data_IF_606097504574
#
_entry.id   IF_606097504574
#
_cell.length_a   1.000
_cell.length_b   1.000
_cell.length_c   1.000
_cell.angle_alpha   90.00
_cell.angle_beta   90.00
_cell.angle_gamma   90.00
#
_symmetry.space_group_name_H-M   'P 1'
#
loop_
_entity.id
_entity.type
_entity.pdbx_description
1 polymer ?
#
# COMPACT_ATOMS: atom_id res chain seq x y z
N UNK A 1 22.04 -8.77 63.42
CA UNK A 1 21.01 -8.50 64.49
C UNK A 1 19.50 -8.02 64.09
N UNK A 2 18.55 -8.87 63.35
CA UNK A 2 17.92 -9.96 64.53
C UNK A 2 16.83 -10.76 63.68
N UNK A 3 17.15 -12.36 63.54
CA UNK A 3 16.22 -13.20 63.42
C UNK A 3 15.04 -13.30 63.76
N UNK A 4 14.01 -13.36 63.07
CA UNK A 4 13.16 -14.44 63.15
C UNK A 4 12.09 -15.31 62.17
N UNK A 5 12.07 -16.55 62.56
CA UNK A 5 11.52 -17.79 61.74
C UNK A 5 10.38 -17.32 62.39
N UNK A 6 8.68 -18.41 61.96
CA UNK A 6 7.91 -18.54 62.40
C UNK A 6 7.43 -19.71 60.98
N UNK A 7 7.46 -20.66 60.79
CA UNK A 7 6.79 -22.31 60.99
C UNK A 7 5.63 -22.56 60.97
N UNK A 8 5.64 -23.68 60.11
CA UNK A 8 4.31 -24.52 59.78
C UNK A 8 3.24 -24.80 60.67
N UNK A 9 2.19 -24.61 60.27
CA UNK A 9 1.09 -25.71 60.81
C UNK A 9 0.33 -26.29 59.38
N UNK A 10 0.31 -27.61 58.96
CA UNK A 10 -0.81 -28.46 58.34
C UNK A 10 -1.76 -28.78 59.00
N UNK A 11 -3.00 -28.42 58.00
CA UNK A 11 -4.13 -28.99 58.67
C UNK A 11 -4.50 -29.73 57.57
N UNK A 12 -4.81 -30.79 57.66
CA UNK A 12 -5.36 -32.05 56.81
C UNK A 12 -6.88 -31.95 56.97
N UNK A 13 -7.74 -31.93 56.37
CA UNK A 13 -9.19 -32.69 56.45
C UNK A 13 -9.75 -33.19 55.23
N UNK A 14 -9.61 -34.18 55.78
CA UNK A 14 -10.66 -35.55 54.17
C UNK A 14 -12.08 -35.54 54.55
N UNK A 15 -12.74 -35.40 53.49
CA UNK A 15 -14.19 -35.93 53.55
C UNK A 15 -14.81 -35.20 52.54
N UNK A 16 -15.72 -35.85 51.09
CA UNK A 16 -16.81 -35.29 51.00
C UNK A 16 -16.23 -35.70 49.01
N UNK A 17 -16.70 -37.09 48.65
CA UNK A 17 -17.36 -37.75 47.02
C UNK A 17 -18.21 -37.32 47.16
N UNK A 18 -18.82 -35.92 46.37
CA UNK A 18 -20.41 -35.96 45.82
C UNK A 18 -20.01 -35.69 44.16
N UNK A 19 -19.94 -37.19 43.38
CA UNK A 19 -20.31 -36.76 42.58
C UNK A 19 -21.15 -36.57 41.67
N UNK A 20 -21.38 -34.99 41.04
CA UNK A 20 -21.79 -34.45 39.97
C UNK A 20 -21.62 -34.44 38.86
N UNK A 21 -22.32 -35.68 37.84
CA UNK A 21 -21.73 -35.58 36.90
C UNK A 21 -22.54 -34.31 36.12
N UNK A 22 -22.23 -33.45 36.21
CA UNK A 22 -22.05 -32.25 35.03
C UNK A 22 -22.15 -32.06 34.21
N UNK A 23 -22.68 -32.55 33.41
CA UNK A 23 -22.81 -32.37 31.53
C UNK A 23 -22.24 -31.50 31.18
N UNK A 24 -20.77 -30.74 30.78
CA UNK A 24 -20.32 -29.51 30.65
C UNK A 24 -20.96 -29.72 29.07
N UNK A 25 -22.31 -28.93 28.57
CA UNK A 25 -22.63 -29.11 27.69
C UNK A 25 -21.15 -27.70 27.01
N UNK A 26 -20.42 -28.63 26.16
CA UNK A 26 -19.68 -28.00 25.54
C UNK A 26 -20.18 -26.47 24.33
N UNK A 27 -20.81 -25.90 24.86
CA UNK A 27 -21.38 -24.67 23.96
C UNK A 27 -20.43 -24.24 22.94
N UNK A 28 -20.55 -24.82 21.85
CA UNK A 28 -19.85 -24.80 20.48
C UNK A 28 -20.41 -23.22 19.95
N UNK A 29 -20.48 -22.21 20.63
CA UNK A 29 -20.59 -21.62 19.87
C UNK A 29 -20.29 -19.86 20.58
N UNK A 30 -19.08 -20.06 19.90
CA UNK A 30 -19.19 -18.07 19.67
C UNK A 30 -17.59 -18.47 18.69
N UNK A 31 -17.96 -18.48 17.82
CA UNK A 31 -16.73 -18.35 16.81
C UNK A 31 -16.04 -17.00 17.02
N UNK A 32 -14.68 -17.11 17.47
CA UNK A 32 -13.95 -15.90 17.35
C UNK A 32 -13.64 -15.78 16.19
N UNK A 33 -14.06 -14.53 15.78
CA UNK A 33 -14.23 -13.65 14.61
C UNK A 33 -12.91 -13.76 14.30
N UNK A 34 -12.32 -14.03 13.12
CA UNK A 34 -10.88 -14.24 12.34
C UNK A 34 -10.74 -12.71 12.08
N UNK A 35 -9.17 -12.28 12.31
CA UNK A 35 -9.15 -10.72 12.15
C UNK A 35 -7.49 -11.17 11.46
N UNK A 36 -7.56 -10.41 10.01
CA UNK A 36 -6.67 -10.39 8.80
C UNK A 36 -6.48 -9.04 8.61
N UNK A 37 -5.17 -8.69 9.06
CA UNK A 37 -4.51 -7.32 9.09
C UNK A 37 -4.29 -7.62 7.43
N UNK A 38 -4.33 -6.53 6.45
CA UNK A 38 -3.87 -6.23 4.83
C UNK A 38 -3.19 -4.98 5.38
N UNK A 39 -1.88 -4.65 4.98
CA UNK A 39 -1.17 -3.57 4.85
C UNK A 39 -0.70 -3.38 3.33
N UNK A 40 -1.07 -2.39 2.65
CA UNK A 40 -0.81 -2.09 1.34
C UNK A 40 -1.29 -0.64 0.89
N UNK A 41 -0.53 -0.26 -0.51
CA UNK A 41 -0.20 1.07 -0.77
C UNK A 41 -1.52 1.58 -1.33
N UNK A 42 -1.27 2.94 -1.14
CA UNK A 42 -2.50 3.57 -1.60
C UNK A 42 -3.45 3.42 -2.86
N UNK A 43 -3.20 3.11 -4.15
CA UNK A 43 -3.97 3.23 -4.96
C UNK A 43 -4.49 1.82 -5.25
N UNK A 44 -4.30 0.82 -4.08
CA UNK A 44 -5.27 -0.54 -3.73
C UNK A 44 -6.37 -0.43 -3.08
N UNK A 45 -6.96 0.77 -2.12
CA UNK A 45 -7.65 0.76 -1.43
C UNK A 45 -9.04 0.47 -1.72
N UNK A 46 -9.55 0.41 -3.31
CA UNK A 46 -10.93 -0.05 -3.78
C UNK A 46 -11.18 -1.48 -4.33
N UNK A 47 -10.09 -1.55 -4.70
CA UNK A 47 -9.45 -2.92 -5.38
C UNK A 47 -9.98 -4.38 -3.85
N UNK A 48 -9.22 -4.09 -2.57
CA UNK A 48 -9.12 -4.60 -1.73
C UNK A 48 -10.72 -4.26 -0.86
N UNK A 49 -11.08 -3.26 -1.01
CA UNK A 49 -12.52 -2.57 -0.54
C UNK A 49 -13.44 -3.76 -1.12
N UNK A 50 -13.83 -4.07 -2.10
CA UNK A 50 -14.26 -5.22 -3.68
C UNK A 50 -13.72 -6.57 -2.88
N UNK A 51 -12.92 -6.69 -2.96
CA UNK A 51 -12.19 -7.84 -2.84
C UNK A 51 -12.57 -8.76 -1.56
N UNK A 52 -12.48 -8.08 -0.16
CA UNK A 52 -12.61 -8.46 1.01
C UNK A 52 -13.91 -8.86 1.10
N UNK A 53 -15.03 -8.07 0.44
CA UNK A 53 -15.88 -8.54 0.52
C UNK A 53 -16.54 -9.88 0.12
N UNK A 54 -15.55 -10.06 -1.11
CA UNK A 54 -15.82 -11.69 -2.18
C UNK A 54 -15.43 -12.66 -1.43
N UNK A 55 -13.98 -12.31 -0.70
CA UNK A 55 -12.94 -12.74 0.07
C UNK A 55 -14.15 -13.59 1.85
N UNK A 56 -14.75 -12.91 1.93
CA UNK A 56 -15.45 -12.73 3.26
C UNK A 56 -16.18 -14.11 3.36
N UNK A 57 -17.42 -13.98 2.12
CA UNK A 57 -18.21 -14.65 1.75
C UNK A 57 -17.97 -15.68 1.60
N UNK A 58 -16.81 -15.76 0.32
CA UNK A 58 -15.94 -17.34 0.21
C UNK A 58 -15.41 -17.86 1.29
N UNK A 59 -15.28 -17.21 2.53
CA UNK A 59 -14.28 -17.52 3.68
C UNK A 59 -15.55 -18.83 4.41
N UNK A 60 -16.37 -17.75 4.53
CA UNK A 60 -17.56 -18.08 5.32
C UNK A 60 -18.51 -19.47 4.84
N UNK A 61 -18.74 -19.66 3.33
CA UNK A 61 -18.99 -20.38 2.51
C UNK A 61 -17.85 -21.96 3.11
N UNK A 62 -16.74 -21.52 2.58
CA UNK A 62 -15.87 -23.05 2.83
C UNK A 62 -15.59 -23.26 4.39
N UNK A 63 -15.74 -22.56 5.29
CA UNK A 63 -15.76 -23.43 6.73
C UNK A 63 -16.26 -22.57 8.01
N UNK A 64 -17.54 -22.22 7.51
CA UNK A 64 -18.70 -21.48 8.25
C UNK A 64 -18.14 -20.64 9.44
N UNK A 65 -16.81 -19.90 9.14
CA UNK A 65 -15.93 -18.68 10.09
C UNK A 65 -16.37 -17.69 9.20
N UNK A 66 -16.85 -16.78 10.41
CA UNK A 66 -16.76 -15.20 9.65
C UNK A 66 -15.45 -14.91 10.28
N UNK A 67 -15.00 -14.35 8.77
CA UNK A 67 -13.61 -13.41 9.02
C UNK A 67 -13.58 -11.38 8.85
N UNK A 68 -12.93 -10.65 9.36
CA UNK A 68 -13.02 -9.15 9.28
C UNK A 68 -11.49 -8.71 8.63
N UNK A 69 -11.28 -8.13 7.36
CA UNK A 69 -10.10 -7.95 7.42
C UNK A 69 -10.35 -6.48 7.37
N UNK A 70 -8.97 -6.04 8.06
CA UNK A 70 -8.68 -4.70 8.27
C UNK A 70 -7.68 -4.48 7.72
N UNK A 71 -8.04 -3.16 6.88
CA UNK A 71 -7.42 -2.62 6.04
C UNK A 71 -6.16 -1.51 6.38
N UNK A 72 -5.10 -1.31 5.98
CA UNK A 72 -3.82 0.28 6.36
C UNK A 72 -3.66 0.40 4.98
N UNK A 73 -3.45 1.55 4.83
CA UNK A 73 -3.31 2.51 3.08
C UNK A 73 -2.10 3.38 3.76
N UNK A 74 -1.27 3.36 2.74
CA UNK A 74 -0.50 4.53 2.70
C UNK A 74 0.64 4.26 1.45
N UNK A 75 1.40 5.63 1.73
CA UNK A 75 2.68 5.67 1.15
C UNK A 75 3.61 3.83 0.90
N UNK A 76 3.93 3.34 -0.28
CA UNK A 76 4.60 2.00 -0.07
C UNK A 76 6.26 1.80 0.42
N UNK A 77 6.88 2.62 0.72
CA UNK A 77 8.08 2.31 1.51
C UNK A 77 7.39 3.42 3.01
N UNK A 78 6.37 3.86 3.19
CA UNK A 78 5.78 4.12 4.64
C UNK A 78 5.33 2.89 5.24
N UNK A 79 4.47 2.26 4.75
CA UNK A 79 3.96 0.93 4.92
C UNK A 79 4.72 0.01 5.75
N UNK A 80 6.04 -0.54 4.71
CA UNK A 80 6.93 -1.09 4.32
C UNK A 80 7.45 -0.49 6.34
N UNK A 81 7.92 0.18 6.49
CA UNK A 81 8.46 0.95 7.35
C UNK A 81 7.88 0.86 8.94
N UNK A 82 6.52 1.16 8.41
CA UNK A 82 5.66 0.77 9.92
C UNK A 82 5.58 -0.56 9.90
N UNK A 83 5.46 -1.56 9.19
CA UNK A 83 5.63 -2.82 9.89
C UNK A 83 6.95 -3.07 10.06
N UNK A 84 8.08 -2.78 9.55
CA UNK A 84 9.49 -2.67 10.24
C UNK A 84 9.34 -2.23 11.59
N UNK A 85 8.76 -1.27 11.93
CA UNK A 85 8.95 -0.70 13.44
C UNK A 85 7.69 -1.48 14.31
N UNK A 86 6.73 -2.60 14.10
CA UNK A 86 5.60 -3.01 14.74
C UNK A 86 4.77 -2.78 14.30
N UNK A 87 3.99 -2.29 13.53
CA UNK A 87 2.55 -2.55 12.50
C UNK A 87 2.59 -4.12 12.50
N UNK A 88 1.53 -4.55 13.00
CA UNK A 88 1.43 -5.78 12.86
C UNK A 88 0.38 -6.04 11.32
N UNK A 89 0.57 -6.81 10.66
CA UNK A 89 0.19 -7.46 9.24
C UNK A 89 -0.10 -8.66 9.07
N UNK A 90 -0.72 -9.49 8.68
CA UNK A 90 -1.05 -10.68 8.53
C UNK A 90 -0.55 -10.83 6.89
N UNK A 91 -1.04 -10.06 6.03
CA UNK A 91 -0.75 -9.49 4.44
C UNK A 91 -0.03 -8.13 4.69
N UNK A 92 0.98 -8.24 3.35
CA UNK A 92 1.47 -6.93 2.53
C UNK A 92 1.25 -7.24 1.17
N UNK A 93 0.83 -6.01 0.50
CA UNK A 93 0.51 -5.54 -0.91
C UNK A 93 1.11 -4.39 -0.90
N UNK A 94 2.88 -4.12 -1.13
CA UNK A 94 3.59 -3.32 -2.12
C UNK A 94 3.71 -2.70 -3.15
N UNK A 95 4.11 -1.84 -3.59
CA UNK A 95 4.53 -1.37 -4.98
C UNK A 95 5.72 -1.68 -5.34
N UNK A 96 6.64 -2.06 -4.92
CA UNK A 96 8.13 -2.50 -5.04
C UNK A 96 8.44 -3.82 -4.58
N UNK A 97 8.65 -4.65 -4.96
CA UNK A 97 9.54 -5.92 -4.57
C UNK A 97 10.63 -5.26 -3.44
N UNK A 98 11.61 -4.22 -3.30
CA UNK A 98 12.33 -3.44 -2.46
C UNK A 98 12.08 -2.89 -1.30
N UNK A 99 10.30 -2.98 -1.11
CA UNK A 99 10.18 -2.49 -0.20
C UNK A 99 9.45 -3.47 0.77
N UNK A 100 9.26 -4.60 -0.17
CA UNK A 100 8.91 -6.51 0.87
C UNK A 100 10.61 -6.96 1.17
N UNK A 101 11.40 -6.47 -0.05
CA UNK A 101 12.78 -7.18 0.67
C UNK A 101 13.02 -6.43 2.14
N UNK A 102 12.57 -4.95 2.32
CA UNK A 102 12.98 -4.86 2.79
C UNK A 102 12.74 -5.39 4.27
N UNK A 103 11.48 -5.46 4.41
CA UNK A 103 10.79 -6.63 5.53
C UNK A 103 11.16 -7.71 5.36
N UNK A 104 11.37 -8.22 4.63
CA UNK A 104 12.54 -9.63 4.62
C UNK A 104 14.15 -8.99 5.31
N UNK A 105 14.23 -8.51 4.93
CA UNK A 105 15.69 -8.28 5.35
C UNK A 105 15.59 -7.94 7.16
N UNK A 106 14.73 -7.17 7.47
CA UNK A 106 13.76 -6.96 9.09
C UNK A 106 13.79 -8.12 9.70
N UNK A 107 13.39 -9.67 9.18
CA UNK A 107 13.12 -10.81 9.60
C UNK A 107 11.88 -11.11 10.04
N UNK A 108 10.76 -10.65 9.46
CA UNK A 108 9.93 -10.58 9.33
C UNK A 108 9.05 -11.44 8.68
N UNK A 109 9.08 -11.35 7.53
CA UNK A 109 8.87 -12.38 6.02
C UNK A 109 10.23 -13.62 6.36
N UNK A 110 9.67 -15.08 5.82
CA UNK A 110 10.74 -15.67 4.96
C UNK A 110 11.69 -15.33 3.72
N UNK A 111 12.61 -15.73 3.74
CA UNK A 111 13.67 -15.66 2.88
C UNK A 111 12.48 -16.14 1.27
N UNK A 112 12.60 -16.08 -0.39
CA UNK A 112 11.88 -17.16 -1.11
C UNK A 112 10.74 -16.05 -1.13
N UNK A 113 9.90 -15.41 -0.36
CA UNK A 113 8.41 -14.87 -0.67
C UNK A 113 8.26 -14.54 -1.97
N UNK A 114 9.36 -14.22 -3.31
CA UNK A 114 9.10 -14.00 -4.67
C UNK A 114 8.12 -14.92 -5.12
N UNK A 115 8.84 -16.55 -4.78
CA UNK A 115 8.76 -17.74 -5.57
C UNK A 115 7.57 -18.48 -4.88
N UNK A 116 7.31 -17.72 -3.51
CA UNK A 116 5.64 -18.49 -2.59
C UNK A 116 4.40 -18.62 -3.98
N UNK A 117 4.54 -17.32 -4.46
CA UNK A 117 3.08 -17.63 -5.33
C UNK A 117 3.50 -17.09 -6.50
N UNK A 118 2.29 -17.30 -7.57
CA UNK A 118 2.82 -17.59 -9.08
C UNK A 118 2.95 -16.12 -9.51
N UNK A 119 3.57 -15.77 -10.54
CA UNK A 119 4.51 -14.06 -11.38
C UNK A 119 4.69 -13.56 -10.12
N UNK A 120 5.72 -14.31 -9.61
CA UNK A 120 6.70 -13.54 -8.45
C UNK A 120 5.82 -12.94 -7.02
N UNK A 121 5.12 -13.59 -7.03
CA UNK A 121 4.23 -13.12 -6.06
C UNK A 121 3.41 -11.82 -5.63
N UNK A 122 3.22 -11.17 -7.34
CA UNK A 122 2.64 -10.18 -8.10
C UNK A 122 0.86 -10.28 -8.24
N UNK A 123 0.20 -10.01 -7.28
CA UNK A 123 -0.95 -9.81 -7.65
C UNK A 123 -1.69 -9.80 -9.17
N UNK A 124 -1.11 -8.51 -9.42
CA UNK A 124 -1.55 -7.51 -10.06
C UNK A 124 -0.42 -6.61 -11.21
N UNK A 125 -0.45 -6.20 -12.11
CA UNK A 125 0.26 -4.72 -12.91
C UNK A 125 -0.42 -3.78 -13.38
N UNK A 126 0.44 -2.63 -12.98
CA UNK A 126 0.01 -1.04 -13.89
C UNK A 126 0.85 -0.52 -14.48
N UNK A 127 0.65 0.47 -14.92
CA UNK A 127 1.32 1.26 -15.85
C UNK A 127 1.41 2.84 -15.01
N UNK A 128 2.47 3.79 -15.45
CA UNK A 128 2.28 5.15 -15.32
C UNK A 128 1.47 5.79 -16.53
N UNK A 129 0.54 7.01 -16.27
CA UNK A 129 -0.05 7.94 -16.92
C UNK A 129 0.00 8.90 -16.65
N UNK A 130 -0.27 9.94 -17.51
CA UNK A 130 -0.42 11.45 -16.88
C UNK A 130 -1.96 11.99 -17.33
N UNK A 131 -2.53 12.32 -15.93
CA UNK A 131 -3.56 12.83 -16.03
C UNK A 131 -3.59 14.49 -16.08
N UNK A 132 -4.51 14.81 -17.52
CA UNK A 132 -4.41 16.20 -17.38
C UNK A 132 -5.90 16.79 -17.48
N UNK A 133 -6.03 18.04 -17.48
CA UNK A 133 -7.32 19.10 -17.03
C UNK A 133 -8.14 18.85 -18.47
N UNK A 134 -9.61 18.44 -18.54
CA UNK A 134 -10.42 18.50 -20.05
C UNK A 134 -9.95 19.58 -21.06
N UNK A 135 -9.78 18.57 -22.14
CA UNK A 135 -9.25 19.51 -23.46
C UNK A 135 -7.77 20.02 -23.37
N UNK A 136 -6.94 19.15 -22.63
CA UNK A 136 -5.67 19.26 -22.61
C UNK A 136 -4.85 20.68 -22.56
N UNK A 137 -5.21 21.42 -21.72
CA UNK A 137 -4.89 23.34 -21.93
C UNK A 137 -3.84 23.42 -22.29
N UNK A 138 -2.93 22.94 -22.06
CA UNK A 138 -1.49 22.98 -21.84
C UNK A 138 -0.87 22.01 -22.94
N UNK A 139 -1.77 20.98 -23.85
CA UNK A 139 -0.98 20.07 -25.28
C UNK A 139 0.06 19.29 -24.89
N UNK A 140 0.14 18.69 -23.15
CA UNK A 140 0.50 17.51 -23.04
C UNK A 140 0.63 16.34 -23.54
N UNK A 141 1.68 15.86 -24.53
CA UNK A 141 1.69 14.87 -25.24
C UNK A 141 2.17 14.06 -24.29
N UNK A 142 3.32 14.04 -23.85
CA UNK A 142 4.57 12.98 -23.56
C UNK A 142 5.51 13.74 -22.33
N UNK A 143 6.71 13.09 -22.16
CA UNK A 143 7.41 13.49 -21.13
C UNK A 143 8.16 14.61 -21.46
N UNK A 144 8.73 15.23 -22.28
CA UNK A 144 9.47 16.70 -22.35
C UNK A 144 8.64 17.58 -22.35
N UNK A 145 7.01 17.77 -22.46
CA UNK A 145 6.27 18.70 -22.01
C UNK A 145 6.16 19.09 -20.52
N UNK A 146 6.71 17.98 -19.62
CA UNK A 146 6.55 18.48 -18.47
C UNK A 146 8.14 18.98 -18.03
N UNK A 147 8.77 19.32 -18.80
CA UNK A 147 10.33 20.12 -18.64
C UNK A 147 9.81 21.20 -18.92
N UNK A 148 8.90 21.72 -19.75
CA UNK A 148 8.54 23.07 -19.67
C UNK A 148 8.32 23.80 -18.64
N UNK A 149 8.71 25.34 -18.88
CA UNK A 149 8.62 25.99 -17.82
C UNK A 149 7.62 26.75 -17.32
N UNK A 150 6.28 26.20 -18.16
CA UNK A 150 4.89 26.83 -18.16
C UNK A 150 3.61 25.79 -17.62
N UNK A 151 4.27 24.42 -17.47
CA UNK A 151 3.78 23.27 -16.78
C UNK A 151 4.14 23.31 -15.52
N UNK A 152 3.35 22.97 -14.95
CA UNK A 152 3.16 22.78 -13.31
C UNK A 152 2.62 21.39 -12.95
N UNK A 153 3.90 20.44 -12.16
CA UNK A 153 3.69 19.55 -12.52
C UNK A 153 3.16 18.94 -10.87
N UNK A 154 2.58 17.31 -10.65
CA UNK A 154 1.97 16.95 -9.50
C UNK A 154 2.65 15.18 -9.21
N UNK A 155 3.02 15.31 -8.25
CA UNK A 155 3.78 13.77 -8.37
C UNK A 155 3.60 13.59 -6.73
N UNK A 156 3.75 12.26 -6.25
CA UNK A 156 3.89 12.19 -4.70
C UNK A 156 5.45 12.27 -4.95
N UNK A 157 6.11 12.08 -3.59
CA UNK A 157 7.06 11.87 -2.92
C UNK A 157 8.24 10.14 -3.28
N UNK A 158 8.93 10.34 -3.98
CA UNK A 158 9.84 8.79 -4.44
C UNK A 158 10.52 8.33 -2.65
N UNK A 159 11.05 9.20 -1.69
CA UNK A 159 11.26 8.68 -0.37
C UNK A 159 9.55 7.49 0.52
N UNK A 160 8.89 7.84 0.13
CA UNK A 160 7.56 7.86 0.76
C UNK A 160 6.67 6.86 0.06
N UNK A 161 6.58 7.04 -0.99
CA UNK A 161 5.81 6.95 -2.05
C UNK A 161 6.41 5.65 -2.85
N UNK A 162 6.14 4.68 -3.11
CA UNK A 162 6.25 3.62 -4.27
C UNK A 162 5.66 4.04 -6.09
N UNK A 163 4.99 4.53 -6.01
CA UNK A 163 4.13 4.99 -7.18
C UNK A 163 5.01 6.22 -7.86
N UNK A 164 5.06 7.22 -6.89
CA UNK A 164 6.48 8.07 -7.22
C UNK A 164 8.06 7.95 -7.23
N UNK A 165 8.09 6.17 -7.05
CA UNK A 165 9.69 5.60 -7.62
C UNK A 165 9.09 5.02 -8.65
N UNK A 166 8.36 4.84 -9.42
CA UNK A 166 7.77 4.65 -10.43
C UNK A 166 7.56 5.57 -11.74
N UNK A 167 6.84 6.75 -11.10
CA UNK A 167 6.86 8.04 -11.78
C UNK A 167 8.68 8.40 -12.75
N UNK A 168 9.28 8.22 -11.29
CA UNK A 168 10.95 8.78 -11.13
C UNK A 168 11.35 7.61 -12.40
N UNK A 169 11.61 6.45 -12.16
CA UNK A 169 11.91 5.00 -13.24
C UNK A 169 11.26 5.54 -14.65
N UNK A 170 9.99 5.60 -15.01
CA UNK A 170 9.62 5.75 -16.25
C UNK A 170 9.98 7.16 -16.57
N UNK A 171 10.18 8.58 -15.93
CA UNK A 171 11.10 9.38 -16.54
C UNK A 171 12.19 9.36 -16.88
N UNK A 172 12.76 8.39 -16.38
CA UNK A 172 14.65 7.73 -16.36
C UNK A 172 14.77 7.04 -17.66
N UNK A 173 13.61 6.40 -17.67
CA UNK A 173 13.64 5.57 -19.00
C UNK A 173 13.26 5.95 -20.21
N UNK A 174 12.41 6.94 -20.61
CA UNK A 174 12.20 7.82 -21.40
C UNK A 174 13.55 8.61 -21.37
N UNK A 175 13.84 9.55 -20.76
CA UNK A 175 14.97 10.06 -20.76
C UNK A 175 16.81 9.45 -21.26
N UNK A 176 16.82 7.77 -20.71
CA UNK A 176 17.55 7.00 -21.43
C UNK A 176 17.07 6.71 -22.79
N UNK A 177 16.15 6.57 -23.54
CA UNK A 177 16.06 6.45 -24.83
C UNK A 177 16.34 7.75 -25.28
N UNK A 178 15.78 8.69 -24.97
CA UNK A 178 16.21 9.99 -25.96
C UNK A 178 17.47 10.46 -25.95
N UNK A 179 18.36 10.77 -24.96
CA UNK A 179 19.39 10.89 -24.89
C UNK A 179 20.50 9.70 -25.20
N UNK A 180 20.41 8.91 -26.10
CA UNK A 180 20.92 7.44 -25.72
C UNK A 180 22.01 6.90 -24.71
N UNK A 181 21.45 7.19 -23.26
CA UNK A 181 22.28 6.70 -22.34
C UNK A 181 23.06 8.20 -21.87
N UNK A 182 22.97 9.37 -22.31
CA UNK A 182 24.45 9.95 -22.02
C UNK A 182 23.76 10.61 -20.26
N UNK A 183 23.86 9.68 -19.32
CA UNK A 183 23.89 10.78 -17.87
C UNK A 183 23.78 11.46 -17.61
N UNK A 184 24.37 12.85 -18.12
CA UNK A 184 24.25 13.96 -18.02
C UNK A 184 23.23 14.75 -18.07
N UNK A 185 23.07 14.54 -19.61
CA UNK A 185 21.40 14.99 -19.95
C UNK A 185 20.21 14.23 -19.08
N UNK A 186 20.16 12.61 -18.91
CA UNK A 186 19.44 12.03 -18.18
C UNK A 186 19.56 13.02 -16.83
N UNK A 187 19.83 13.35 -16.00
CA UNK A 187 20.35 13.77 -14.85
C UNK A 187 19.36 15.67 -14.66
N UNK A 188 19.94 16.02 -15.92
CA UNK A 188 19.34 17.40 -16.53
C UNK A 188 17.76 17.37 -16.29
N UNK A 189 17.29 16.25 -17.27
CA UNK A 189 16.41 16.30 -17.55
C UNK A 189 15.52 15.70 -16.33
N UNK A 190 15.62 14.75 -15.50
CA UNK A 190 15.26 14.84 -14.25
C UNK A 190 15.20 15.80 -13.29
N UNK A 191 16.24 16.62 -13.55
CA UNK A 191 16.43 17.98 -12.56
C UNK A 191 15.04 18.60 -12.90
N UNK A 192 14.99 19.01 -14.52
CA UNK A 192 14.04 20.04 -14.73
C UNK A 192 12.31 19.32 -14.49
N UNK A 193 11.99 18.32 -15.14
CA UNK A 193 10.95 17.69 -14.77
C UNK A 193 10.94 17.98 -12.72
N UNK A 194 11.51 17.77 -12.12
CA UNK A 194 10.98 18.21 -10.40
C UNK A 194 11.47 19.65 -10.03
N UNK A 195 12.13 20.10 -10.74
CA UNK A 195 11.68 21.78 -10.55
C UNK A 195 10.56 22.22 -11.11
N UNK A 196 9.62 21.65 -11.80
CA UNK A 196 8.75 22.07 -12.13
C UNK A 196 7.41 21.53 -11.35
N UNK A 197 8.13 20.07 -10.02
CA UNK A 197 6.72 19.99 -9.12
C UNK A 197 6.56 20.92 -8.44
N UNK A 198 5.16 20.99 -8.15
CA UNK A 198 4.75 21.77 -7.55
C UNK A 198 4.44 21.49 -5.77
N UNK A 199 3.73 20.39 -5.80
CA UNK A 199 4.29 19.53 -4.92
C UNK A 199 4.09 18.02 -4.67
N UNK A 200 5.45 17.34 -3.69
CA UNK A 200 5.60 16.20 -3.13
C UNK A 200 4.92 15.63 -2.29
N UNK A 201 4.00 15.14 -2.14
CA UNK A 201 2.88 14.42 -1.31
C UNK A 201 3.41 13.14 -1.21
N UNK A 202 2.41 12.39 0.36
CA UNK A 202 3.45 11.69 0.73
C UNK A 202 3.29 10.30 0.15
N UNK A 203 1.91 10.19 -0.80
CA UNK A 203 1.65 8.81 -1.53
C UNK A 203 0.83 9.24 -2.38
N UNK A 204 0.62 8.48 -3.61
CA UNK A 204 -0.38 8.50 -4.66
C UNK A 204 -1.42 9.28 -4.45
N UNK A 205 -2.31 8.64 -3.67
CA UNK A 205 -3.80 9.04 -2.95
C UNK A 205 -3.58 10.81 -2.97
N UNK A 206 -2.95 11.03 -1.83
CA UNK A 206 -2.76 12.29 -1.55
C UNK A 206 -1.96 13.45 -2.71
N UNK A 207 -1.41 12.45 -3.97
CA UNK A 207 -0.79 13.56 -5.13
C UNK A 207 -2.28 13.79 -5.68
N UNK A 208 -3.39 12.69 -6.06
CA UNK A 208 -4.43 12.91 -6.85
C UNK A 208 -5.34 13.84 -6.17
N UNK A 209 -5.59 13.94 -4.66
CA UNK A 209 -6.05 14.78 -4.29
C UNK A 209 -6.02 16.33 -4.32
N UNK A 210 -4.40 16.16 -4.40
CA UNK A 210 -3.85 18.00 -4.68
C UNK A 210 -4.65 18.35 -6.07
N UNK A 211 -4.03 17.34 -7.05
CA UNK A 211 -4.50 17.66 -8.26
C UNK A 211 -5.80 18.02 -8.52
N UNK A 212 -7.14 16.07 -8.30
CA UNK A 212 -8.39 16.77 -8.43
C UNK A 212 -8.92 18.07 -7.58
N UNK A 213 -8.89 17.72 -6.12
CA UNK A 213 -9.72 18.23 -5.39
C UNK A 213 -9.39 19.60 -4.76
N UNK A 214 -8.07 19.44 -5.00
CA UNK A 214 -7.63 20.75 -4.79
C UNK A 214 -7.01 21.91 -5.90
N UNK A 215 -7.22 21.17 -7.02
CA UNK A 215 -6.85 21.82 -8.75
C UNK A 215 -5.79 22.54 -8.43
N UNK A 216 -4.65 21.92 -8.12
CA UNK A 216 -3.14 22.05 -8.23
C UNK A 216 -2.69 21.38 -9.44
N UNK A 217 -1.64 22.28 -10.22
CA UNK A 217 -0.79 21.30 -11.13
C UNK A 217 -1.61 21.67 -12.44
N UNK A 218 -0.76 21.55 -13.62
CA UNK A 218 -1.38 20.96 -15.14
C UNK A 218 -1.59 19.49 -15.32
N UNK A 219 -1.18 18.57 -14.53
CA UNK A 219 -0.52 17.40 -14.59
C UNK A 219 -0.10 16.45 -13.73
N UNK A 220 -1.00 15.80 -13.55
CA UNK A 220 -0.84 14.27 -12.79
C UNK A 220 0.44 13.42 -13.12
N UNK A 221 1.52 12.78 -12.57
CA UNK A 221 1.73 11.65 -12.92
C UNK A 221 1.23 10.80 -11.44
N UNK A 222 0.34 9.72 -12.61
CA UNK A 222 -0.10 8.64 -11.69
C UNK A 222 -0.26 7.44 -12.20
N UNK A 223 -0.50 6.38 -11.08
CA UNK A 223 -0.96 4.95 -11.93
C UNK A 223 -2.03 5.24 -12.65
N UNK A 224 -2.28 4.15 -13.76
CA UNK A 224 -3.51 4.10 -14.39
C UNK A 224 -5.00 3.89 -13.70
N UNK A 225 -5.08 3.24 -12.71
CA UNK A 225 -6.28 3.14 -11.58
C UNK A 225 -6.70 4.21 -11.00
N UNK A 226 -5.91 5.04 -10.68
CA UNK A 226 -5.89 6.58 -10.05
C UNK A 226 -6.25 7.27 -11.37
N UNK A 227 -6.20 7.20 -12.55
CA UNK A 227 -6.43 8.35 -13.27
C UNK A 227 -7.31 7.43 -13.87
N UNK A 228 -8.12 6.66 -13.74
CA UNK A 228 -9.17 6.09 -14.15
C UNK A 228 -10.54 6.37 -13.46
N UNK A 229 -10.12 5.91 -12.06
CA UNK A 229 -11.14 6.35 -11.20
C UNK A 229 -11.41 7.66 -11.54
N UNK A 230 -10.34 8.86 -10.91
CA UNK A 230 -10.62 10.27 -11.19
C UNK A 230 -11.22 10.70 -12.41
N UNK A 231 -11.17 10.34 -13.79
CA UNK A 231 -12.19 10.53 -15.10
C UNK A 231 -13.69 9.51 -14.84
N UNK A 232 -13.76 8.49 -13.95
CA UNK A 232 -14.50 7.83 -13.67
C UNK A 232 -15.75 8.84 -12.93
N UNK A 233 -15.63 9.27 -11.98
CA UNK A 233 -15.77 10.37 -11.15
C UNK A 233 -16.31 11.82 -11.31
N UNK A 234 -15.64 12.24 -12.20
CA UNK A 234 -15.54 13.47 -12.73
C UNK A 234 -15.06 13.55 -14.65
N UNK A 235 -15.88 12.61 -15.49
CA UNK A 235 -15.42 12.81 -17.01
C UNK A 235 -15.35 13.96 -18.29
N UNK A 236 -16.18 15.15 -17.42
CA UNK A 236 -16.09 16.48 -18.24
C UNK A 236 -14.97 17.30 -17.48
N UNK A 237 -14.07 16.70 -15.95
CA UNK A 237 -12.82 17.70 -15.57
C UNK A 237 -11.90 17.06 -16.25
N UNK A 238 -11.36 15.86 -16.39
CA UNK A 238 -10.10 15.25 -16.70
C UNK A 238 -10.09 14.20 -18.02
N UNK A 239 -8.53 13.95 -18.37
CA UNK A 239 -8.24 13.13 -19.71
C UNK A 239 -6.86 12.34 -19.25
N UNK A 240 -7.20 10.96 -19.74
CA UNK A 240 -5.92 10.47 -19.64
C UNK A 240 -4.56 10.13 -20.89
N UNK A 241 -3.51 10.90 -20.72
CA UNK A 241 -2.28 11.17 -21.83
C UNK A 241 -1.24 9.73 -21.24
N UNK A 242 -1.68 8.66 -22.11
CA UNK A 242 -0.53 7.46 -22.31
C UNK A 242 1.04 7.95 -22.64
N UNK A 243 1.90 8.64 -22.30
CA UNK A 243 3.37 9.43 -22.63
C UNK A 243 4.09 7.32 -23.38
N UNK A 244 5.17 8.04 -23.83
CA UNK A 244 5.99 7.01 -24.73
C UNK A 244 6.89 6.04 -23.87
#
# INVERSE_FOLDING_TARGET
MIKKKFRNICLVSVLGIAAFAGVCSYDAGAGSNIHIINVSYDPTRELYESYNEIFQEHWKEKTGQDVDVIQSHGGSGKQALEVINGLQADVVTLALDYDIDAIENAGMIQSGWKEELPDDSAPYTSTIVFLVRKGNPKNIQDWDDLIRDDVDVITPNPKTSGGARWNYLAAWAYAQKIYNNDEEKMEAFIKKLYQNVLVLDSGARSATTSFVENGQGDVLIAWENEAFLSVKDDPDEFEIIAPS
#
